data_IF_571349252063
#
_entry.id   IF_571349252063
#
_cell.length_a   1.000
_cell.length_b   1.000
_cell.length_c   1.000
_cell.angle_alpha   90.00
_cell.angle_beta   90.00
_cell.angle_gamma   90.00
#
_symmetry.space_group_name_H-M   'P 1'
#
loop_
_entity.id
_entity.type
_entity.pdbx_description
1 polymer ?
#
# COMPACT_ATOMS: atom_id res chain seq x y z
N UNK A 1 -4.02 11.50 20.49
CA UNK A 1 -4.28 10.43 20.70
C UNK A 1 -3.89 10.14 21.77
N UNK A 2 -3.33 8.56 22.42
CA UNK A 2 -3.13 8.65 23.93
C UNK A 2 -1.66 8.82 23.71
N UNK A 3 -0.36 8.96 24.69
CA UNK A 3 0.54 9.45 24.33
C UNK A 3 1.65 7.96 24.25
N UNK A 4 1.04 7.19 24.41
CA UNK A 4 1.70 5.24 24.97
C UNK A 4 1.53 4.63 23.91
N UNK A 5 2.17 4.00 23.78
CA UNK A 5 2.27 2.64 22.62
C UNK A 5 1.72 1.33 23.47
N UNK A 6 1.13 -0.03 22.50
CA UNK A 6 0.82 -1.11 23.29
C UNK A 6 2.19 -1.93 23.68
N UNK A 7 3.18 -1.25 23.18
CA UNK A 7 4.57 -1.55 23.71
C UNK A 7 4.79 -1.60 25.34
N UNK A 8 4.69 0.07 25.35
CA UNK A 8 5.16 0.60 26.75
C UNK A 8 3.75 -0.09 27.41
N UNK A 9 2.55 -0.12 27.04
CA UNK A 9 1.44 -0.52 28.27
C UNK A 9 1.79 -2.37 28.72
N UNK A 10 2.90 -3.15 27.84
CA UNK A 10 3.20 -4.54 27.87
C UNK A 10 4.10 -4.17 28.65
N UNK A 11 5.17 -3.62 28.60
CA UNK A 11 6.42 -3.47 29.72
C UNK A 11 5.99 -3.00 31.04
N UNK A 12 5.03 -2.04 30.92
CA UNK A 12 4.28 -1.89 32.32
C UNK A 12 3.89 -2.45 33.16
N UNK A 13 3.12 -3.76 32.29
CA UNK A 13 2.52 -5.07 32.92
C UNK A 13 3.65 -5.82 33.54
N UNK A 14 4.69 -6.41 32.97
CA UNK A 14 5.52 -6.78 33.32
C UNK A 14 6.80 -6.23 34.46
N UNK A 15 6.72 -5.40 34.37
CA UNK A 15 7.05 -4.29 35.61
C UNK A 15 6.14 -4.59 36.85
N UNK A 16 5.11 -4.49 36.50
CA UNK A 16 4.29 -4.66 37.58
C UNK A 16 3.50 -6.24 38.25
N UNK A 17 3.65 -7.07 37.41
CA UNK A 17 4.07 -8.34 37.35
C UNK A 17 5.36 -9.04 38.44
N UNK A 18 6.56 -8.26 37.96
CA UNK A 18 8.01 -8.24 38.71
C UNK A 18 8.16 -7.24 39.98
N UNK A 19 6.92 -7.33 40.71
CA UNK A 19 6.85 -6.73 41.76
C UNK A 19 6.59 -5.25 41.88
N UNK A 20 6.84 -3.42 41.45
CA UNK A 20 6.95 -2.77 41.26
C UNK A 20 5.39 -2.40 41.64
N UNK A 21 5.65 -1.53 41.85
CA UNK A 21 3.89 -1.17 41.93
C UNK A 21 3.93 -0.14 40.97
N UNK A 22 2.15 0.03 40.67
CA UNK A 22 1.62 0.57 39.53
C UNK A 22 1.99 2.39 38.97
N UNK A 23 1.90 2.77 40.22
CA UNK A 23 2.59 3.96 40.08
C UNK A 23 3.95 4.26 39.60
N UNK A 24 5.11 3.40 40.13
CA UNK A 24 5.83 3.84 39.68
C UNK A 24 6.14 3.21 38.42
N UNK A 25 5.84 2.11 37.97
CA UNK A 25 5.23 1.58 36.63
C UNK A 25 4.77 2.61 35.61
N UNK A 26 3.24 3.21 35.92
CA UNK A 26 3.06 4.18 35.19
C UNK A 26 4.34 5.66 34.82
N UNK A 27 4.53 5.92 35.76
CA UNK A 27 5.53 7.11 35.78
C UNK A 27 7.33 6.77 34.86
N UNK A 28 7.63 5.21 34.93
CA UNK A 28 8.46 5.12 33.98
C UNK A 28 8.16 4.47 32.68
N UNK A 29 6.88 4.12 32.13
CA UNK A 29 6.86 3.88 31.00
C UNK A 29 5.55 5.07 30.18
N UNK A 30 5.55 6.03 31.30
CA UNK A 30 4.55 7.08 30.47
C UNK A 30 3.28 6.49 29.97
N UNK A 31 3.01 5.52 30.82
CA UNK A 31 1.17 5.00 30.43
C UNK A 31 0.61 5.21 32.05
N UNK A 32 -1.21 6.18 31.83
CA UNK A 32 -1.22 6.23 32.87
C UNK A 32 -1.96 4.59 33.93
N UNK A 33 -2.13 5.19 35.27
CA UNK A 33 -2.51 4.09 36.09
C UNK A 33 -3.80 2.84 35.53
N UNK A 34 -4.68 4.12 35.33
CA UNK A 34 -5.85 3.39 34.94
C UNK A 34 -6.26 2.41 34.10
N UNK A 35 -4.95 2.90 32.97
CA UNK A 35 -4.85 1.92 31.78
C UNK A 35 -4.28 0.66 31.86
N UNK A 36 -3.48 0.86 33.12
CA UNK A 36 -2.32 -0.55 33.53
C UNK A 36 -3.04 -1.52 34.31
N UNK A 37 -4.27 -0.62 35.05
CA UNK A 37 -5.40 -1.62 35.82
C UNK A 37 -6.36 -2.22 35.31
N UNK A 38 -6.77 -1.79 34.25
CA UNK A 38 -7.94 -1.90 33.56
C UNK A 38 -7.04 -3.25 32.81
N UNK A 39 -5.86 -3.36 31.98
CA UNK A 39 -5.34 -4.41 31.09
C UNK A 39 -4.75 -5.48 32.44
N UNK A 40 -4.40 -5.28 33.82
CA UNK A 40 -4.20 -6.58 34.66
C UNK A 40 -5.69 -7.25 34.96
N UNK A 41 -6.96 -6.08 34.87
CA UNK A 41 -8.26 -6.79 35.21
C UNK A 41 -8.93 -7.31 33.94
N UNK A 42 -8.16 -7.75 32.85
CA UNK A 42 -8.76 -8.74 32.06
C UNK A 42 -8.97 -7.49 30.78
N UNK A 43 -8.86 -6.24 30.50
CA UNK A 43 -9.64 -5.40 29.37
C UNK A 43 -8.61 -6.29 27.97
N UNK A 44 -9.22 -6.50 27.11
CA UNK A 44 -7.96 -7.00 26.15
C UNK A 44 -7.60 -5.36 25.19
N UNK A 45 -6.60 -5.64 24.18
CA UNK A 45 -6.53 -4.52 23.53
C UNK A 45 -7.35 -4.14 22.66
N UNK A 46 -7.00 -2.96 22.46
CA UNK A 46 -8.36 -2.37 21.63
C UNK A 46 -8.29 -3.26 20.25
N UNK A 47 -7.29 -3.43 19.64
CA UNK A 47 -7.52 -4.50 18.14
C UNK A 47 -8.60 -4.92 18.17
N UNK A 48 -7.91 -6.17 19.31
CA UNK A 48 -8.90 -7.27 19.36
C UNK A 48 -10.26 -6.91 19.39
N UNK A 49 -10.49 -6.32 20.84
CA UNK A 49 -11.83 -5.96 21.12
C UNK A 49 -12.95 -5.48 19.87
N UNK A 50 -12.19 -4.93 18.98
CA UNK A 50 -12.70 -3.90 17.89
C UNK A 50 -13.20 -5.42 16.46
N UNK A 51 -12.24 -6.52 16.57
CA UNK A 51 -12.21 -7.56 15.51
C UNK A 51 -13.38 -7.89 15.58
N UNK A 52 -14.07 -8.23 16.50
CA UNK A 52 -15.72 -8.89 15.79
C UNK A 52 -16.31 -7.87 15.11
N UNK A 53 -16.12 -6.64 15.77
CA UNK A 53 -17.19 -5.94 15.23
C UNK A 53 -16.68 -5.39 13.45
N UNK A 54 -15.97 -5.84 13.01
CA UNK A 54 -15.01 -5.68 11.55
C UNK A 54 -16.52 -6.57 10.70
N UNK A 55 -16.05 -6.23 9.53
CA UNK A 55 -17.26 -7.13 8.70
C UNK A 55 -16.36 -7.91 7.65
N UNK A 56 -15.15 -7.79 7.71
CA UNK A 56 -14.29 -8.81 7.33
C UNK A 56 -13.45 -9.88 8.03
N UNK A 57 -13.62 -11.03 8.10
CA UNK A 57 -12.85 -11.97 9.18
C UNK A 57 -11.18 -11.99 9.38
N UNK A 58 -10.66 -11.82 10.16
CA UNK A 58 -8.72 -11.40 10.19
C UNK A 58 -8.38 -12.51 8.73
N UNK A 59 -8.92 -13.91 8.48
CA UNK A 59 -8.54 -14.16 7.37
C UNK A 59 -8.94 -13.77 5.83
N UNK A 60 -9.98 -13.16 6.01
CA UNK A 60 -10.28 -12.52 4.76
C UNK A 60 -9.69 -10.76 4.67
N UNK A 61 -9.44 -10.35 5.75
CA UNK A 61 -8.74 -8.47 5.51
C UNK A 61 -7.00 -9.31 5.32
N UNK A 62 -6.64 -10.61 6.00
CA UNK A 62 -4.92 -10.68 5.06
C UNK A 62 -4.95 -11.21 4.06
N UNK A 63 -5.68 -11.96 3.32
CA UNK A 63 -6.36 -12.03 1.96
C UNK A 63 -6.28 -11.07 0.73
N UNK A 64 -6.92 -10.14 1.58
CA UNK A 64 -7.19 -8.66 0.79
C UNK A 64 -5.81 -7.95 0.93
N UNK A 65 -5.34 -7.76 1.78
CA UNK A 65 -3.85 -7.47 1.54
C UNK A 65 -2.92 -7.56 1.19
N UNK A 66 -2.82 -9.23 0.90
CA UNK A 66 -1.76 -10.16 0.44
C UNK A 66 -2.21 -10.36 -1.21
N UNK A 67 -3.27 -10.02 -1.54
CA UNK A 67 -4.07 -9.91 -2.92
C UNK A 67 -3.48 -8.12 -3.39
N UNK A 68 -3.51 -6.93 -2.98
CA UNK A 68 -2.98 -5.72 -3.22
C UNK A 68 -1.68 -5.57 -2.71
N UNK A 69 -1.09 -6.54 -2.69
CA UNK A 69 0.59 -6.42 -2.24
C UNK A 69 1.53 -7.20 -3.25
N UNK A 70 0.18 -8.59 -3.99
CA UNK A 70 0.60 -9.22 -5.33
C UNK A 70 0.54 -8.12 -6.40
N UNK A 71 -0.54 -7.70 -6.09
CA UNK A 71 -0.96 -7.04 -7.81
C UNK A 71 0.02 -5.77 -7.74
N UNK A 72 0.49 -5.18 -6.44
CA UNK A 72 1.32 -3.91 -6.31
C UNK A 72 2.90 -4.33 -6.97
N UNK A 73 3.20 -5.77 -6.39
CA UNK A 73 4.29 -6.26 -7.49
C UNK A 73 4.77 -6.67 -8.48
N UNK A 74 3.68 -6.94 -9.15
CA UNK A 74 3.35 -7.02 -10.51
C UNK A 74 2.92 -5.84 -11.16
N UNK A 75 2.96 -4.85 -10.45
CA UNK A 75 3.02 -3.39 -11.45
C UNK A 75 1.64 -3.00 -11.71
N UNK A 76 0.70 -3.29 -11.15
CA UNK A 76 -1.14 -3.30 -11.34
C UNK A 76 -1.75 -2.94 -10.16
N UNK A 77 -1.16 -2.02 -9.25
CA UNK A 77 -1.11 -1.49 -8.09
C UNK A 77 -2.93 -1.28 -8.32
N UNK A 78 -3.87 -1.67 -7.20
CA UNK A 78 -5.84 -1.53 -7.40
C UNK A 78 -5.65 -0.46 -6.99
N UNK A 79 -7.25 0.34 -7.81
CA UNK A 79 -7.55 1.39 -6.85
C UNK A 79 -8.68 1.13 -5.56
N UNK A 80 -8.67 2.26 -4.87
CA UNK A 80 -9.52 2.42 -4.10
C UNK A 80 -10.78 2.03 -4.11
N UNK A 81 -11.34 2.29 -5.42
CA UNK A 81 -13.01 1.09 -5.56
C UNK A 81 -12.31 0.05 -6.07
N UNK A 82 -11.57 -0.64 -6.51
CA UNK A 82 -11.19 -1.68 -7.10
C UNK A 82 -11.64 -2.47 -5.86
N UNK A 83 -10.74 -2.15 -4.66
CA UNK A 83 -10.64 -2.81 -3.24
C UNK A 83 -12.08 -2.76 -2.42
N UNK A 84 -12.54 -2.17 -2.42
CA UNK A 84 -13.83 -1.44 -1.88
C UNK A 84 -14.94 -2.61 -2.70
N UNK A 85 -14.71 -2.63 -4.00
CA UNK A 85 -15.78 -3.78 -4.48
C UNK A 85 -15.46 -4.90 -4.35
N UNK A 86 -14.40 -5.55 -4.03
CA UNK A 86 -13.83 -6.78 -3.76
C UNK A 86 -14.13 -7.19 -1.96
N UNK A 87 -14.29 -6.22 -1.57
CA UNK A 87 -14.84 -6.17 0.10
C UNK A 87 -15.61 -6.38 0.25
N UNK A 88 -17.01 -5.38 -1.00
CA UNK A 88 -18.27 -5.33 -1.01
C UNK A 88 -18.77 -7.04 -0.95
N UNK A 89 -18.24 -7.69 -2.17
CA UNK A 89 -18.38 -9.12 -2.58
C UNK A 89 -17.94 -9.64 -1.54
N UNK A 90 -16.98 -9.75 -0.90
CA UNK A 90 -16.73 -10.66 0.16
C UNK A 90 -17.51 -10.54 1.48
N UNK A 91 -18.57 -9.28 1.76
CA UNK A 91 -19.28 -9.61 2.68
C UNK A 91 -20.77 -10.02 2.30
N UNK A 92 -21.27 -9.88 0.87
CA UNK A 92 -22.40 -10.26 0.59
C UNK A 92 -22.21 -11.48 0.78
N UNK A 93 -21.12 -12.42 -0.15
CA UNK A 93 -20.72 -13.86 0.17
C UNK A 93 -20.58 -14.75 1.49
N UNK A 94 -20.56 -13.51 2.77
CA UNK A 94 -20.74 -13.94 4.39
C UNK A 94 -22.34 -13.64 5.10
N UNK A 95 -22.98 -13.29 4.14
CA UNK A 95 -24.53 -12.95 4.41
C UNK A 95 -24.62 -11.56 4.96
N UNK A 96 -23.57 -10.20 4.50
CA UNK A 96 -23.85 -8.97 4.85
C UNK A 96 -24.22 -8.88 3.72
N UNK A 97 -25.42 -7.57 3.00
CA UNK A 97 -25.37 -7.03 2.00
C UNK A 97 -25.74 -5.91 2.36
N UNK A 98 -25.06 -5.33 3.27
CA UNK A 98 -25.02 -3.50 3.32
C UNK A 98 -24.12 -3.35 2.34
N UNK A 99 -24.07 -1.83 2.53
CA UNK A 99 -22.94 -1.39 1.65
C UNK A 99 -21.52 -0.82 2.51
N UNK A 100 -20.48 -1.25 1.83
CA UNK A 100 -19.54 -0.79 2.73
C UNK A 100 -19.88 0.58 3.42
N UNK A 101 -19.40 1.36 4.20
CA UNK A 101 -19.03 2.31 4.69
C UNK A 101 -18.08 3.93 3.95
N UNK A 102 -18.29 4.55 4.08
CA UNK A 102 -17.80 5.67 3.10
C UNK A 102 -16.00 5.56 4.36
N UNK A 103 -16.00 5.38 4.90
CA UNK A 103 -14.92 5.70 5.82
C UNK A 103 -13.78 3.85 6.50
N UNK A 104 -14.91 3.13 5.63
CA UNK A 104 -14.18 1.49 6.14
C UNK A 104 -12.87 1.21 5.32
N UNK A 105 -12.45 2.13 4.23
CA UNK A 105 -11.19 1.89 3.57
C UNK A 105 -9.93 2.73 4.79
N UNK A 106 -10.64 3.82 5.47
CA UNK A 106 -9.49 4.24 5.90
C UNK A 106 -9.22 3.29 7.39
N UNK A 107 -10.28 2.95 7.68
CA UNK A 107 -10.31 2.08 9.09
C UNK A 107 -9.02 0.28 8.40
N UNK A 108 -9.40 -0.06 7.47
CA UNK A 108 -8.78 -1.13 7.05
C UNK A 108 -7.12 -0.45 6.73
N UNK A 109 -6.84 0.29 6.34
CA UNK A 109 -5.41 1.10 6.09
C UNK A 109 -4.29 1.21 7.40
N UNK A 110 -5.82 1.40 8.42
CA UNK A 110 -4.76 1.85 9.34
C UNK A 110 -5.17 0.40 10.64
N UNK A 111 -5.72 -0.61 10.20
CA UNK A 111 -5.32 -2.11 10.49
C UNK A 111 -3.90 -2.84 9.77
N UNK A 112 -4.09 -1.97 8.97
CA UNK A 112 -2.87 -2.99 7.58
C UNK A 112 -1.57 -2.05 7.36
N UNK A 113 -0.43 -1.84 8.27
CA UNK A 113 0.42 -0.88 8.46
C UNK A 113 1.34 -1.65 6.94
N UNK A 114 1.03 -2.34 6.78
CA UNK A 114 1.92 -3.00 5.28
C UNK A 114 1.10 -2.21 4.17
N UNK A 115 0.33 -1.81 4.00
CA UNK A 115 0.10 -0.99 2.58
C UNK A 115 -0.41 0.05 2.90
N UNK A 116 -0.61 0.88 1.88
CA UNK A 116 -0.56 2.37 1.94
C UNK A 116 -1.46 3.01 0.68
N UNK A 117 -1.89 4.36 0.85
CA UNK A 117 -2.22 4.92 -0.54
C UNK A 117 -0.92 5.64 -1.11
N UNK A 118 -1.12 5.26 -2.32
CA UNK A 118 0.21 5.68 -3.22
C UNK A 118 -0.17 6.34 -4.30
N UNK A 119 0.61 7.41 -4.91
CA UNK A 119 0.15 7.94 -6.26
C UNK A 119 0.69 6.65 -7.48
N UNK A 120 -0.37 6.14 -8.11
CA UNK A 120 -0.55 5.97 -9.32
C UNK A 120 0.29 6.11 -10.52
N UNK A 121 1.36 5.76 -10.56
CA UNK A 121 2.22 5.94 -11.97
C UNK A 121 2.26 5.38 -13.17
N UNK A 122 1.68 5.73 -14.05
CA UNK A 122 1.35 5.12 -15.31
C UNK A 122 2.78 4.29 -15.64
N UNK A 123 2.56 2.67 -16.52
CA UNK A 123 4.01 2.74 -17.10
C UNK A 123 3.48 2.11 -18.24
N UNK A 124 3.85 2.28 -19.29
CA UNK A 124 3.64 1.72 -20.56
C UNK A 124 4.51 0.57 -20.77
N UNK A 125 3.69 -0.68 -20.36
CA UNK A 125 4.17 -2.26 -19.93
C UNK A 125 4.29 -2.56 -21.96
N UNK A 126 3.81 -2.30 -22.64
CA UNK A 126 4.58 -2.79 -24.43
C UNK A 126 5.91 -2.53 -24.25
N UNK A 127 5.84 -0.51 -23.94
CA UNK A 127 7.73 -0.42 -24.00
C UNK A 127 8.41 -1.41 -23.28
N UNK A 128 7.98 -1.60 -22.07
CA UNK A 128 8.64 -2.70 -21.13
C UNK A 128 9.07 -3.60 -21.48
N UNK A 129 7.78 -4.40 -22.14
CA UNK A 129 8.28 -5.98 -22.90
C UNK A 129 8.89 -5.56 -23.75
N UNK A 130 8.79 -4.96 -24.83
CA UNK A 130 9.58 -4.62 -26.45
C UNK A 130 10.78 -4.27 -25.95
N UNK A 131 11.25 -3.74 -24.73
CA UNK A 131 12.86 -3.35 -24.51
C UNK A 131 13.61 -4.40 -23.98
N UNK A 132 13.56 -5.92 -24.87
CA UNK A 132 14.37 -6.93 -24.30
C UNK A 132 15.73 -6.42 -25.02
N UNK A 133 16.73 -7.76 -24.22
CA UNK A 133 18.17 -6.68 -23.90
C UNK A 133 18.75 -7.46 -25.24
N UNK A 134 18.43 -7.92 -26.71
CA UNK A 134 18.43 -8.56 -27.71
C UNK A 134 18.15 -6.96 -28.41
N UNK A 135 16.67 -6.43 -28.36
CA UNK A 135 16.52 -5.13 -29.04
C UNK A 135 17.33 -3.97 -28.52
N UNK A 136 17.77 -3.86 -27.61
CA UNK A 136 18.74 -2.94 -27.07
C UNK A 136 20.40 -3.04 -27.38
N UNK A 137 20.59 -4.04 -27.23
CA UNK A 137 21.88 -4.54 -27.98
C UNK A 137 22.11 -4.31 -29.81
N UNK A 138 20.97 -4.43 -30.24
CA UNK A 138 20.64 -4.36 -31.59
C UNK A 138 20.57 -2.78 -32.03
N UNK A 139 19.98 -2.36 -31.63
CA UNK A 139 19.95 -0.80 -31.32
C UNK A 139 20.91 -0.40 -31.45
N UNK A 140 21.73 -0.42 -29.99
CA UNK A 140 23.20 0.01 -30.24
C UNK A 140 24.34 -0.48 -31.33
N UNK A 141 24.38 -1.67 -31.53
CA UNK A 141 24.97 -2.02 -33.20
C UNK A 141 24.64 -1.20 -33.94
N UNK A 142 23.58 -1.06 -34.28
CA UNK A 142 22.91 0.16 -35.57
C UNK A 142 23.93 1.27 -35.21
N UNK A 143 23.61 1.90 -34.00
CA UNK A 143 24.08 3.13 -33.82
C UNK A 143 26.11 3.01 -34.02
N UNK A 144 26.64 1.77 -34.18
CA UNK A 144 28.15 1.72 -34.37
C UNK A 144 28.07 1.99 -35.42
N UNK A 145 27.25 1.27 -36.99
CA UNK A 145 27.56 1.51 -38.24
C UNK A 145 28.08 2.95 -38.90
N UNK A 146 29.09 2.58 -39.29
CA UNK A 146 30.08 3.52 -40.08
C UNK A 146 29.49 4.69 -40.26
N UNK A 147 28.06 4.50 -41.40
CA UNK A 147 27.45 5.80 -41.99
C UNK A 147 26.61 6.66 -40.60
N UNK A 148 25.88 5.87 -39.63
CA UNK A 148 26.00 6.44 -38.53
C UNK A 148 26.74 7.27 -37.89
N UNK A 149 27.85 6.61 -38.00
CA UNK A 149 28.95 6.84 -36.64
C UNK A 149 29.88 8.18 -37.59
N UNK A 150 29.77 8.59 -38.97
CA UNK A 150 29.98 9.78 -39.15
C UNK A 150 29.46 10.69 -39.26
N UNK A 151 28.72 10.79 -38.91
CA UNK A 151 27.28 11.86 -38.27
C UNK A 151 27.88 12.28 -37.24
N UNK A 152 28.16 13.43 -36.99
CA UNK A 152 28.34 14.23 -35.35
C UNK A 152 27.41 14.03 -35.05
N UNK A 153 27.99 14.03 -33.23
CA UNK A 153 26.48 13.89 -32.64
C UNK A 153 25.69 15.01 -32.34
N UNK A 154 26.33 16.18 -32.83
CA UNK A 154 25.77 17.85 -32.74
C UNK A 154 24.38 17.55 -33.70
N UNK A 155 25.05 16.90 -35.08
CA UNK A 155 24.18 16.70 -36.17
C UNK A 155 23.05 15.37 -35.73
N UNK A 156 22.77 14.85 -34.55
CA UNK A 156 21.91 13.75 -34.91
C UNK A 156 21.03 13.94 -34.03
N UNK A 157 19.57 14.43 -35.04
CA UNK A 157 18.30 14.85 -33.78
C UNK A 157 17.26 13.51 -33.85
N UNK A 158 17.04 13.39 -32.68
CA UNK A 158 15.57 12.81 -32.06
C UNK A 158 14.16 13.54 -33.08
N UNK A 159 13.64 12.58 -33.92
CA UNK A 159 12.73 13.19 -34.40
C UNK A 159 11.54 12.25 -33.75
N UNK A 160 11.17 12.45 -32.65
CA UNK A 160 10.02 12.11 -31.29
C UNK A 160 8.71 13.06 -30.93
N UNK A 161 7.86 12.46 -31.83
CA UNK A 161 6.44 13.08 -31.72
C UNK A 161 6.39 13.69 -29.85
N UNK A 162 6.90 14.70 -29.11
CA UNK A 162 6.51 14.84 -27.77
C UNK A 162 4.57 15.61 -27.81
N UNK A 163 3.90 14.49 -27.82
CA UNK A 163 2.91 14.56 -27.27
C UNK A 163 2.10 15.46 -25.98
N UNK A 164 1.68 17.08 -26.18
CA UNK A 164 1.85 17.29 -25.29
C UNK A 164 -0.10 16.69 -24.95
N UNK A 165 0.03 15.83 -23.75
CA UNK A 165 -1.13 15.61 -22.67
C UNK A 165 -2.07 16.36 -22.28
N UNK A 166 -2.29 17.54 -22.96
CA UNK A 166 -3.09 18.27 -22.07
C UNK A 166 -4.66 17.70 -21.51
N UNK A 167 -4.45 17.52 -20.25
CA UNK A 167 -6.00 17.21 -20.00
C UNK A 167 -5.74 15.55 -19.43
N UNK A 168 -5.02 14.68 -19.49
CA UNK A 168 -4.72 13.50 -18.76
C UNK A 168 -3.85 13.56 -17.34
N UNK A 169 -4.45 14.27 -16.69
CA UNK A 169 -3.95 13.92 -15.26
C UNK A 169 -5.19 12.77 -14.56
N UNK A 170 -4.14 11.80 -14.58
CA UNK A 170 -5.15 10.62 -14.27
C UNK A 170 -3.57 9.52 -13.19
N UNK A 171 -3.14 10.67 -12.44
CA UNK A 171 -2.35 10.13 -11.07
C UNK A 171 -3.07 9.82 -10.09
N UNK A 172 -4.17 8.43 -10.48
CA UNK A 172 -5.06 7.89 -9.82
C UNK A 172 -4.22 7.87 -8.37
N UNK A 173 -4.74 7.99 -7.33
CA UNK A 173 -4.40 7.00 -5.69
C UNK A 173 -5.09 5.73 -5.77
N UNK A 174 -4.01 4.60 -5.56
CA UNK A 174 -4.09 3.44 -5.68
C UNK A 174 -3.69 2.93 -4.32
N UNK A 175 -3.66 1.62 -4.14
CA UNK A 175 -3.16 1.25 -2.98
C UNK A 175 -1.96 0.37 -3.01
N UNK A 176 -1.17 -0.22 -2.19
CA UNK A 176 0.16 -0.98 -2.39
C UNK A 176 0.82 -0.27 -1.41
N UNK A 177 2.22 -1.47 -1.04
CA UNK A 177 3.35 -1.79 -0.43
C UNK A 177 3.72 -0.05 0.36
N UNK A 178 3.81 -0.41 1.92
CA UNK A 178 4.16 1.08 2.70
C UNK A 178 5.38 0.61 2.37
N UNK A 179 6.10 0.33 2.01
CA UNK A 179 7.51 0.79 1.77
C UNK A 179 7.95 1.62 0.24
N UNK A 180 6.92 1.69 -0.11
CA UNK A 180 7.36 2.51 -1.52
C UNK A 180 6.63 3.94 -1.48
N UNK A 181 7.35 4.83 -2.11
CA UNK A 181 6.64 5.71 -2.93
C UNK A 181 5.47 6.00 -3.81
N UNK A 182 5.83 5.31 -4.63
CA UNK A 182 4.65 5.56 -6.07
C UNK A 182 4.60 4.07 -6.12
N UNK A 183 3.35 3.79 -6.92
CA UNK A 183 3.14 2.42 -7.17
C UNK A 183 3.14 2.20 -9.27
N UNK A 184 3.34 1.28 -9.55
CA UNK A 184 3.02 1.06 -10.88
C UNK A 184 1.57 0.84 -11.30
N UNK A 185 1.46 1.08 -12.25
CA UNK A 185 -0.14 0.67 -13.16
C UNK A 185 0.20 0.71 -14.12
N UNK A 186 -0.81 -0.10 -14.81
CA UNK A 186 -0.62 -1.10 -16.44
C UNK A 186 -1.63 -0.09 -16.65
N UNK A 187 -1.42 0.01 -18.24
CA UNK A 187 -2.23 1.12 -19.28
C UNK A 187 -3.49 -0.19 -19.52
N UNK A 188 -4.58 -0.13 -18.94
CA UNK A 188 -5.27 -0.74 -19.76
C UNK A 188 -5.85 0.35 -21.16
N UNK A 189 -6.18 -1.00 -21.93
CA UNK A 189 -6.47 -0.69 -23.93
C UNK A 189 -7.58 -0.04 -23.94
N UNK A 190 -7.87 0.54 -22.99
CA UNK A 190 -8.95 2.10 -23.89
C UNK A 190 -8.13 2.96 -25.03
N UNK A 191 -7.99 2.81 -25.55
CA UNK A 191 -7.46 3.83 -26.69
C UNK A 191 -8.86 3.71 -27.46
N UNK A 192 -9.21 4.98 -27.11
CA UNK A 192 -9.97 5.77 -28.14
C UNK A 192 -9.68 6.19 -29.17
#
# INVERSE_FOLDING_TARGET
MPRYSETNLQYAIQDVMGGISVRKAAERWAVPRSTIRARINGTAPRKETFEPLQRLSAAQESHLVSWILIQDAIGNAPTHDQVRKIASRLCHLNGDNYDLGKSWLQGFLNHNSEIKTLRGKRLDFERLNGASTYSIQNFFKLLTIKQINEILPQNRYNMDETGLAIGLRENGLVLGSSQKRIALRRQSDQRF
#
